data_IF_859597619563
#
_entry.id   IF_859597619563
#
_cell.length_a   1.000
_cell.length_b   1.000
_cell.length_c   1.000
_cell.angle_alpha   90.00
_cell.angle_beta   90.00
_cell.angle_gamma   90.00
#
_symmetry.space_group_name_H-M   'P 1'
#
loop_
_entity.id
_entity.type
_entity.pdbx_description
1 polymer ?
#
# COMPACT_ATOMS: atom_id res chain seq x y z
N UNK A 1 -16.22 -9.84 0.20
CA UNK A 1 -17.45 -9.28 0.85
C UNK A 1 -18.53 -10.80 1.25
N UNK A 2 -19.22 -11.15 -0.14
CA UNK A 2 -19.98 -12.24 0.37
C UNK A 2 -20.19 -13.71 2.15
N UNK A 3 -19.05 -14.17 1.70
CA UNK A 3 -18.84 -14.55 3.06
C UNK A 3 -18.59 -13.91 4.17
N UNK A 4 -19.01 -12.70 4.49
CA UNK A 4 -19.47 -11.92 5.61
C UNK A 4 -18.21 -11.18 6.02
N UNK A 5 -16.83 -11.08 5.82
CA UNK A 5 -15.98 -10.27 6.06
C UNK A 5 -15.90 -9.03 6.08
N UNK A 6 -15.96 -8.97 7.49
CA UNK A 6 -16.32 -6.95 7.48
C UNK A 6 -14.75 -6.63 7.96
N UNK A 7 -13.56 -6.83 8.00
CA UNK A 7 -12.57 -6.02 8.09
C UNK A 7 -12.20 -5.20 6.88
N UNK A 8 -11.40 -4.54 6.77
CA UNK A 8 -10.77 -4.01 5.65
C UNK A 8 -10.01 -4.52 5.23
N UNK A 9 -10.75 -4.45 3.21
CA UNK A 9 -10.11 -4.94 2.05
C UNK A 9 -9.01 -4.07 1.22
N UNK A 10 -7.67 -4.18 1.27
CA UNK A 10 -7.25 -2.86 0.13
C UNK A 10 -6.82 -3.64 -1.09
N UNK A 11 -6.92 -3.28 -2.36
CA UNK A 11 -7.03 -3.80 -3.66
C UNK A 11 -5.92 -3.09 -4.10
N UNK A 12 -4.68 -3.55 -3.95
CA UNK A 12 -3.16 -3.34 -4.25
C UNK A 12 -3.23 -3.37 -5.85
N UNK A 13 -3.79 -3.27 -6.65
CA UNK A 13 -4.00 -3.10 -7.73
C UNK A 13 -5.05 -2.24 -8.39
N UNK A 14 -4.49 -1.04 -9.85
CA UNK A 14 -5.41 -0.16 -10.01
C UNK A 14 -6.58 -0.59 -9.94
N UNK A 15 -7.61 -0.08 -9.88
CA UNK A 15 -9.14 -0.52 -10.18
C UNK A 15 -9.35 0.63 -11.36
N UNK A 16 -10.23 0.14 -12.45
CA UNK A 16 -10.43 1.14 -13.46
C UNK A 16 -11.93 1.59 -13.51
N UNK A 17 -12.12 2.48 -14.15
CA UNK A 17 -13.28 3.29 -13.60
C UNK A 17 -14.64 2.80 -13.80
N UNK A 18 -14.62 1.51 -14.82
CA UNK A 18 -15.97 0.73 -15.26
C UNK A 18 -16.15 -0.24 -13.72
N UNK A 19 -15.37 -0.03 -12.59
CA UNK A 19 -15.37 -1.44 -11.30
C UNK A 19 -15.25 -0.11 -10.33
N UNK A 20 -15.35 1.20 -10.23
CA UNK A 20 -15.54 1.71 -9.29
C UNK A 20 -16.99 1.47 -8.38
N UNK A 21 -18.00 1.28 -9.31
CA UNK A 21 -19.26 1.18 -8.09
C UNK A 21 -19.09 -0.23 -7.05
N UNK A 22 -18.74 -1.18 -8.31
CA UNK A 22 -17.98 -1.96 -6.63
C UNK A 22 -17.31 -1.84 -5.79
N UNK A 23 -16.26 -0.85 -5.84
CA UNK A 23 -15.06 -0.08 -4.91
C UNK A 23 -16.39 0.41 -3.31
N UNK A 24 -17.21 1.11 -4.05
CA UNK A 24 -18.30 1.68 -2.95
C UNK A 24 -19.14 0.48 -2.98
N UNK A 25 -19.64 -0.38 -3.50
CA UNK A 25 -20.88 -1.76 -2.72
C UNK A 25 -20.08 -2.84 -2.07
N UNK A 26 -18.94 -2.70 -2.09
CA UNK A 26 -18.03 -3.29 -0.99
C UNK A 26 -17.18 -2.91 0.23
N UNK A 27 -17.27 -1.53 0.23
CA UNK A 27 -16.36 -0.56 1.08
C UNK A 27 -15.14 -1.16 0.97
N UNK A 28 -14.06 -1.34 -0.01
CA UNK A 28 -12.92 -1.65 -0.24
C UNK A 28 -12.02 -0.54 -0.69
N UNK A 29 -11.03 -0.52 -0.11
CA UNK A 29 -9.80 0.72 -0.19
C UNK A 29 -9.16 0.43 -1.48
N UNK A 30 -9.20 1.15 -2.26
CA UNK A 30 -8.38 0.84 -3.55
C UNK A 30 -7.43 1.51 -3.42
N UNK A 31 -6.15 0.57 -4.35
CA UNK A 31 -5.05 1.47 -4.77
C UNK A 31 -5.18 2.63 -5.44
N UNK A 32 -4.83 4.05 -5.46
CA UNK A 32 -4.76 5.06 -6.25
C UNK A 32 -3.17 5.43 -6.26
N UNK A 33 -3.40 6.42 -7.89
CA UNK A 33 -2.03 6.78 -8.11
C UNK A 33 -2.54 8.05 -9.44
N UNK A 34 -1.51 8.42 -9.67
CA UNK A 34 -1.58 9.62 -10.36
C UNK A 34 -2.50 9.15 -11.99
N UNK A 35 -2.37 8.01 -12.12
CA UNK A 35 -2.92 8.06 -13.63
C UNK A 35 -4.24 7.40 -13.08
N UNK A 36 -5.07 7.69 -12.17
CA UNK A 36 -6.44 7.38 -11.38
C UNK A 36 -7.25 8.29 -11.31
N UNK A 37 -8.48 7.66 -11.99
CA UNK A 37 -9.67 8.98 -12.60
C UNK A 37 -10.05 8.99 -11.32
N UNK A 38 -9.57 10.20 -10.34
CA UNK A 38 -10.33 10.74 -9.22
C UNK A 38 -11.52 11.37 -9.31
N UNK A 39 -11.91 11.57 -9.98
CA UNK A 39 -13.11 12.43 -9.87
C UNK A 39 -14.18 11.85 -10.31
N UNK A 40 -13.88 10.55 -11.48
CA UNK A 40 -14.89 9.54 -11.64
C UNK A 40 -14.99 8.54 -10.39
N UNK A 41 -13.95 8.16 -9.31
CA UNK A 41 -14.10 7.49 -7.61
C UNK A 41 -14.88 9.01 -6.93
N UNK A 42 -14.68 10.05 -7.02
CA UNK A 42 -15.50 11.27 -6.23
C UNK A 42 -16.89 10.90 -6.37
N UNK A 43 -17.14 11.07 -8.03
CA UNK A 43 -18.47 10.97 -8.33
C UNK A 43 -19.49 9.87 -7.89
N UNK A 44 -18.75 8.45 -7.94
CA UNK A 44 -19.07 7.13 -7.05
C UNK A 44 -19.48 7.13 -5.46
N UNK A 45 -18.69 8.01 -5.07
CA UNK A 45 -18.51 8.08 -3.68
C UNK A 45 -19.60 9.16 -3.03
N UNK A 46 -19.86 10.01 -3.99
CA UNK A 46 -20.95 10.76 -4.00
C UNK A 46 -22.39 9.97 -4.31
N UNK A 47 -22.28 9.73 -5.15
CA UNK A 47 -23.51 8.34 -5.81
C UNK A 47 -24.12 7.22 -4.77
N UNK A 48 -23.33 7.06 -3.55
CA UNK A 48 -23.15 6.10 -2.80
C UNK A 48 -23.64 6.89 -1.16
N UNK A 49 -23.29 8.19 -1.11
CA UNK A 49 -23.38 8.71 -0.19
C UNK A 49 -22.58 8.56 1.32
N UNK A 50 -21.35 8.21 0.60
CA UNK A 50 -20.05 7.67 1.37
C UNK A 50 -18.90 8.44 0.92
N UNK A 51 -18.18 7.86 2.14
CA UNK A 51 -16.58 8.49 1.59
C UNK A 51 -15.87 7.32 1.42
N UNK A 52 -15.25 7.36 0.32
CA UNK A 52 -14.48 6.61 -0.42
C UNK A 52 -12.62 6.66 0.65
N UNK A 53 -12.34 5.97 0.47
CA UNK A 53 -11.08 5.62 2.15
C UNK A 53 -9.58 4.56 0.54
N UNK A 54 -9.18 5.78 0.50
CA UNK A 54 -7.72 5.23 -0.77
C UNK A 54 -6.35 4.99 0.19
N UNK A 55 -5.63 3.82 -0.59
CA UNK A 55 -4.28 3.60 -0.33
C UNK A 55 -3.35 4.27 -1.66
N UNK A 56 -2.57 5.18 -1.42
CA UNK A 56 -1.59 5.88 -2.05
C UNK A 56 -0.91 4.95 -2.21
N UNK A 57 -0.42 4.40 -3.58
CA UNK A 57 0.46 3.40 -4.14
C UNK A 57 2.07 4.35 -4.46
N UNK A 58 2.91 4.24 -3.61
CA UNK A 58 4.44 4.90 -4.68
C UNK A 58 5.44 4.00 -5.00
N UNK A 59 5.78 4.61 -5.83
CA UNK A 59 6.53 3.88 -6.71
C UNK A 59 8.21 4.43 -6.17
N UNK A 60 9.10 3.62 -4.81
CA UNK A 60 10.18 3.56 -4.61
C UNK A 60 11.49 3.03 -5.65
N UNK A 61 10.98 2.16 -6.57
CA UNK A 61 11.98 1.21 -7.53
C UNK A 61 11.37 0.32 -8.04
N UNK A 62 9.95 -0.38 -7.92
CA UNK A 62 9.76 -1.28 -8.55
C UNK A 62 8.89 -1.49 -9.82
N UNK A 63 9.04 0.63 -10.16
CA UNK A 63 8.06 0.61 -11.45
C UNK A 63 7.40 -0.02 -12.11
N UNK A 64 6.22 -0.25 -11.07
CA UNK A 64 5.09 -0.78 -11.83
C UNK A 64 3.60 0.50 -11.96
N UNK A 65 3.68 0.25 -10.79
CA UNK A 65 2.61 1.77 -10.21
C UNK A 65 2.76 2.21 -8.99
N UNK A 66 2.11 3.68 -9.23
CA UNK A 66 2.43 4.50 -7.93
C UNK A 66 3.18 5.86 -8.13
N UNK A 67 2.67 7.23 -7.45
CA UNK A 67 3.42 8.24 -7.52
C UNK A 67 4.69 7.89 -7.41
N UNK A 68 5.61 8.78 -7.52
CA UNK A 68 7.15 9.16 -7.08
C UNK A 68 6.81 9.66 -5.60
N UNK A 69 8.37 9.22 -4.53
CA UNK A 69 7.82 9.79 -3.39
C UNK A 69 8.12 11.29 -3.64
N UNK A 70 8.28 11.99 -3.81
CA UNK A 70 8.86 13.61 -3.91
C UNK A 70 7.68 14.21 -4.24
N UNK A 71 6.64 13.49 -5.13
CA UNK A 71 5.16 14.08 -5.22
C UNK A 71 4.08 13.80 -4.65
N UNK A 72 4.45 13.29 -2.89
CA UNK A 72 3.40 12.50 -2.47
C UNK A 72 2.69 14.00 -1.55
N UNK A 73 3.19 14.78 -1.13
CA UNK A 73 3.12 15.82 -0.44
C UNK A 73 1.97 16.95 -1.69
N UNK A 74 2.01 16.64 -2.87
CA UNK A 74 1.04 17.41 -3.88
C UNK A 74 0.01 16.33 -4.39
N UNK A 75 0.17 15.18 -4.17
CA UNK A 75 -0.46 13.79 -4.24
C UNK A 75 -2.09 14.16 -2.97
N UNK A 76 -1.46 14.27 -2.07
CA UNK A 76 -2.47 14.40 -0.78
C UNK A 76 -3.37 16.12 -1.24
N UNK A 77 -2.71 16.80 -1.46
CA UNK A 77 -3.55 17.79 -1.39
C UNK A 77 -4.57 17.70 -3.28
N UNK A 78 -4.16 16.80 -3.59
CA UNK A 78 -4.72 16.53 -5.00
C UNK A 78 -6.05 15.55 -4.52
N UNK A 79 -5.95 14.57 -3.91
CA UNK A 79 -7.18 14.01 -3.14
C UNK A 79 -8.21 14.96 -2.17
N UNK A 80 -7.20 15.61 -1.24
CA UNK A 80 -8.00 16.31 -0.10
C UNK A 80 -8.53 17.67 -1.38
N UNK A 81 -8.84 18.06 -1.97
CA UNK A 81 -9.54 18.67 -2.84
C UNK A 81 -11.01 18.07 -3.45
N UNK A 82 -11.36 16.55 -3.36
CA UNK A 82 -12.35 15.55 -3.55
C UNK A 82 -12.78 15.29 -2.24
N UNK A 83 -14.36 16.15 -1.67
CA UNK A 83 -15.18 16.11 -0.71
C UNK A 83 -15.48 14.58 0.02
N UNK A 84 -15.42 13.32 -1.16
CA UNK A 84 -15.79 11.95 -0.94
C UNK A 84 -14.69 11.00 -0.88
N UNK A 85 -13.46 11.69 -0.96
CA UNK A 85 -12.40 10.92 -0.48
C UNK A 85 -11.50 10.94 0.13
N UNK A 86 -11.14 10.23 1.27
CA UNK A 86 -9.85 10.14 2.06
C UNK A 86 -9.14 9.01 1.90
N UNK A 87 -7.91 9.93 2.56
CA UNK A 87 -6.50 8.67 2.35
C UNK A 87 -6.36 7.85 3.65
N UNK A 88 -6.55 6.68 3.25
CA UNK A 88 -6.03 5.71 4.64
C UNK A 88 -4.52 5.52 4.62
N UNK A 89 -3.73 5.37 3.87
CA UNK A 89 -2.68 5.75 3.86
C UNK A 89 -1.43 5.16 2.70
N UNK A 90 -0.75 5.46 2.92
CA UNK A 90 0.38 4.97 1.31
C UNK A 90 1.29 3.77 1.56
N UNK A 91 1.25 3.24 0.22
CA UNK A 91 2.44 1.57 0.18
C UNK A 91 3.48 1.66 -0.91
N UNK A 92 4.20 1.42 -0.74
CA UNK A 92 5.29 1.06 -1.57
C UNK A 92 5.34 -0.60 -1.13
N UNK A 93 6.29 -0.62 -2.69
CA UNK A 93 6.26 -2.73 -2.66
C UNK A 93 7.89 -2.73 -3.13
N UNK A 94 8.70 -3.84 -2.56
CA UNK A 94 10.20 -3.96 -2.64
C UNK A 94 10.23 -4.72 -3.55
N UNK A 95 11.37 -4.76 -4.42
CA UNK A 95 11.49 -5.55 -5.73
C UNK A 95 12.55 -6.72 -5.25
N UNK A 96 13.48 -6.65 -4.47
CA UNK A 96 14.40 -7.67 -4.51
C UNK A 96 14.77 -7.89 -2.73
N UNK A 97 13.67 -7.84 -2.03
CA UNK A 97 13.92 -7.92 -0.34
C UNK A 97 14.66 -9.15 -0.61
N UNK A 98 14.17 -10.32 -1.19
CA UNK A 98 14.62 -12.22 -0.81
C UNK A 98 15.52 -12.03 -1.90
N UNK A 99 16.50 -11.37 -2.45
CA UNK A 99 17.47 -11.39 -2.99
C UNK A 99 18.79 -11.31 -1.74
N UNK A 100 19.88 -12.27 -1.92
CA UNK A 100 21.47 -11.82 -1.79
C UNK A 100 21.80 -10.41 -1.44
N UNK A 101 21.66 -9.58 -2.59
CA UNK A 101 21.84 -8.12 -2.62
C UNK A 101 20.94 -7.56 -2.22
N UNK A 102 20.43 -6.56 -1.24
CA UNK A 102 19.09 -6.20 -0.49
C UNK A 102 19.31 -4.96 -1.08
N UNK A 103 20.65 -4.44 -1.65
CA UNK A 103 21.19 -2.87 -1.75
C UNK A 103 20.00 -1.65 -2.45
N UNK A 104 19.63 -2.43 -3.12
CA UNK A 104 18.11 -1.96 -3.73
C UNK A 104 17.03 -1.42 -2.53
N UNK A 105 16.50 -3.00 -2.12
CA UNK A 105 15.52 -2.38 -1.27
C UNK A 105 15.35 -1.99 -0.15
N UNK A 106 17.01 -1.29 -0.07
CA UNK A 106 17.81 -0.91 1.38
C UNK A 106 17.71 1.00 0.97
N UNK A 107 17.51 0.96 -0.52
CA UNK A 107 17.68 2.46 -1.13
C UNK A 107 15.62 2.39 -1.33
N UNK A 108 15.14 1.52 -1.52
CA UNK A 108 13.58 1.75 -1.60
C UNK A 108 13.04 2.21 -0.27
N UNK A 109 14.00 1.76 0.80
CA UNK A 109 13.38 2.21 1.92
C UNK A 109 13.73 3.36 2.63
N UNK A 110 14.69 4.01 2.74
CA UNK A 110 15.63 4.97 2.96
C UNK A 110 14.74 6.38 1.73
N UNK A 111 13.95 6.30 0.91
CA UNK A 111 13.08 6.45 -0.08
C UNK A 111 11.89 6.92 0.47
N UNK A 112 11.21 5.39 1.27
CA UNK A 112 10.47 5.70 1.64
C UNK A 112 9.87 6.44 3.33
N UNK A 113 11.25 6.01 3.78
CA UNK A 113 11.58 6.88 4.80
C UNK A 113 11.07 8.02 4.75
N UNK A 114 12.09 9.25 3.78
CA UNK A 114 12.13 10.22 4.12
C UNK A 114 10.64 11.10 3.78
N UNK A 115 10.15 10.65 2.71
CA UNK A 115 8.50 10.35 2.29
C UNK A 115 7.97 10.81 3.58
N UNK A 116 7.58 9.65 4.33
CA UNK A 116 6.78 9.22 5.61
C UNK A 116 7.33 10.10 6.55
N UNK A 117 8.47 10.68 6.88
CA UNK A 117 8.90 11.83 7.46
C UNK A 117 8.15 13.23 7.15
N UNK A 118 8.59 13.66 6.18
CA UNK A 118 8.27 14.99 4.76
C UNK A 118 6.41 14.74 5.16
N UNK A 119 5.30 13.60 5.00
CA UNK A 119 4.09 13.88 5.26
C UNK A 119 3.71 13.98 6.48
N UNK A 120 4.38 13.64 7.26
CA UNK A 120 4.10 13.79 9.10
C UNK A 120 4.37 14.74 9.18
N UNK A 121 5.51 15.52 8.82
CA UNK A 121 5.72 17.11 8.97
C UNK A 121 4.50 18.24 8.45
N UNK A 122 4.23 17.47 7.30
CA UNK A 122 3.24 18.15 6.47
C UNK A 122 1.71 18.29 7.01
N UNK A 123 1.51 17.23 7.84
CA UNK A 123 0.21 16.54 8.10
C UNK A 123 0.14 15.80 9.46
N UNK A 124 0.47 16.56 11.05
CA UNK A 124 1.19 15.74 11.99
C UNK A 124 0.01 15.52 12.86
N UNK A 125 -1.16 15.73 12.07
CA UNK A 125 -2.69 15.28 12.98
C UNK A 125 -2.89 14.01 12.29
N UNK A 126 -2.44 14.05 11.36
CA UNK A 126 -3.31 12.73 10.13
C UNK A 126 -2.64 10.80 10.65
N UNK A 127 -3.58 10.47 10.88
CA UNK A 127 -3.00 8.76 11.11
C UNK A 127 -3.27 8.09 10.02
N UNK A 128 -2.29 8.62 9.52
CA UNK A 128 -2.02 7.76 7.79
C UNK A 128 -1.10 6.39 8.33
N UNK A 129 -1.68 5.59 7.27
CA UNK A 129 -0.85 3.57 7.38
C UNK A 129 0.00 4.04 6.62
N UNK A 130 1.33 3.54 7.02
CA UNK A 130 2.42 3.74 5.72
C UNK A 130 3.06 1.83 6.13
N UNK A 131 3.26 1.44 4.56
CA UNK A 131 3.36 -0.14 4.48
C UNK A 131 4.30 -0.17 3.38
N UNK A 132 5.49 -0.79 3.49
CA UNK A 132 6.11 -0.98 3.21
C UNK A 132 7.13 -2.45 3.10
N UNK A 133 7.31 -3.55 3.87
CA UNK A 133 7.71 -4.66 4.21
C UNK A 133 6.48 -5.67 3.25
N UNK A 134 6.87 -6.23 2.44
CA UNK A 134 6.32 -7.56 1.84
C UNK A 134 7.24 -8.56 2.92
N UNK A 135 6.57 -9.85 2.33
CA UNK A 135 7.50 -11.12 3.54
C UNK A 135 8.67 -11.14 3.15
N UNK A 136 9.33 -10.58 2.06
CA UNK A 136 10.81 -10.77 2.57
C UNK A 136 10.97 -9.63 3.44
N UNK A 137 10.95 -8.27 3.05
CA UNK A 137 10.97 -7.09 3.27
C UNK A 137 11.20 -7.28 5.35
N UNK A 138 9.83 -7.97 5.67
CA UNK A 138 10.11 -8.16 7.21
C UNK A 138 10.86 -8.78 7.39
N UNK A 139 11.64 -9.98 6.77
CA UNK A 139 12.31 -10.92 7.77
C UNK A 139 13.35 -10.38 7.57
N UNK A 140 14.36 -9.40 6.10
CA UNK A 140 15.50 -9.36 6.40
C UNK A 140 15.95 -7.87 6.03
N UNK A 141 14.64 -7.07 5.88
CA UNK A 141 15.33 -5.60 5.27
C UNK A 141 15.08 -4.69 6.85
N UNK A 142 15.91 -4.24 7.35
CA UNK A 142 16.17 -3.19 8.46
C UNK A 142 15.34 -2.20 8.20
N UNK A 143 14.58 -1.58 9.18
CA UNK A 143 14.08 -0.09 9.31
C UNK A 143 12.19 -0.52 8.12
N UNK A 144 12.35 -1.72 7.59
CA UNK A 144 11.72 -1.81 6.64
C UNK A 144 9.90 -1.80 7.12
N UNK A 145 9.67 -1.94 8.64
CA UNK A 145 8.39 -1.89 9.14
C UNK A 145 7.82 -0.58 9.44
N UNK A 146 6.65 -0.03 9.42
CA UNK A 146 6.11 1.34 9.56
C UNK A 146 5.24 0.81 10.58
N UNK A 147 3.78 1.29 10.12
CA UNK A 147 2.64 0.67 10.52
C UNK A 147 1.85 -0.55 10.61
N UNK A 148 2.55 -0.67 9.25
CA UNK A 148 1.52 -1.95 9.00
C UNK A 148 2.29 -2.90 7.55
N UNK A 149 2.61 -4.04 7.61
CA UNK A 149 3.36 -5.29 6.82
C UNK A 149 2.35 -5.89 5.92
N UNK A 150 2.69 -6.39 5.01
CA UNK A 150 1.81 -7.37 3.96
C UNK A 150 2.59 -8.29 3.92
N UNK A 151 2.57 -9.15 4.98
CA UNK A 151 2.99 -11.00 4.73
C UNK A 151 2.04 -11.56 3.69
N UNK A 152 2.82 -12.36 2.72
CA UNK A 152 1.99 -13.08 1.94
C UNK A 152 1.80 -14.25 2.03
N UNK A 153 3.24 -15.04 1.51
CA UNK A 153 3.72 -16.21 1.04
C UNK A 153 4.16 -17.07 2.41
N UNK A 154 4.98 -16.21 3.19
CA UNK A 154 5.05 -16.43 4.97
C UNK A 154 3.91 -17.39 5.55
N UNK A 155 2.75 -16.87 5.28
CA UNK A 155 1.01 -17.13 5.85
C UNK A 155 0.65 -18.46 5.46
N UNK A 156 1.70 -18.75 4.13
CA UNK A 156 1.51 -19.97 4.13
C UNK A 156 2.58 -21.18 4.53
N UNK A 157 3.63 -20.71 5.48
CA UNK A 157 4.56 -21.57 5.46
C UNK A 157 5.55 -21.60 4.62
N UNK A 158 5.71 -20.95 3.28
CA UNK A 158 6.89 -20.94 2.89
C UNK A 158 7.60 -19.80 2.78
N UNK A 159 8.80 -20.06 2.71
CA UNK A 159 10.16 -18.79 2.73
C UNK A 159 10.20 -18.03 1.32
N UNK A 160 10.35 -17.04 1.56
CA UNK A 160 10.32 -16.30 0.33
C UNK A 160 11.35 -16.66 -0.75
N UNK A 161 12.41 -17.17 -0.39
CA UNK A 161 13.60 -17.55 -1.05
C UNK A 161 14.49 -18.01 0.15
N UNK A 162 15.70 -18.76 -0.26
CA UNK A 162 16.43 -19.39 -0.13
C UNK A 162 17.83 -18.18 0.91
N UNK A 163 17.97 -17.27 0.13
CA UNK A 163 18.62 -15.97 1.01
C UNK A 163 18.24 -15.31 1.83
N UNK A 164 16.52 -15.40 2.30
CA UNK A 164 15.69 -15.11 3.31
C UNK A 164 16.54 -15.58 4.67
N UNK A 165 17.26 -15.33 5.75
CA UNK A 165 16.69 -16.05 7.07
C UNK A 165 15.92 -16.65 7.43
N UNK A 166 15.67 -18.31 7.42
CA UNK A 166 14.77 -18.68 8.00
C UNK A 166 14.69 -18.77 10.05
N UNK A 167 13.87 -17.62 10.55
CA UNK A 167 13.76 -17.20 11.96
C UNK A 167 12.24 -17.64 12.66
N UNK A 168 11.24 -18.48 11.52
CA UNK A 168 10.19 -18.02 12.28
C UNK A 168 10.09 -19.19 12.49
N UNK A 169 10.67 -20.24 11.74
CA UNK A 169 10.05 -22.01 12.12
C UNK A 169 8.51 -22.27 11.29
N UNK A 170 8.36 -21.82 10.29
CA UNK A 170 7.12 -22.09 9.53
C UNK A 170 6.92 -23.16 8.99
N UNK A 171 5.46 -23.59 8.86
CA UNK A 171 4.72 -24.76 8.60
C UNK A 171 4.02 -24.81 7.74
N UNK A 172 4.36 -25.60 6.84
CA UNK A 172 3.33 -25.53 5.31
C UNK A 172 1.84 -25.83 5.36
N UNK A 173 0.69 -24.95 5.10
CA UNK A 173 -0.46 -25.61 5.15
C UNK A 173 -1.08 -25.91 4.53
N UNK A 174 -0.60 -26.22 3.00
CA UNK A 174 -1.27 -26.96 2.05
C UNK A 174 -0.05 -28.45 1.70
N UNK A 175 -0.60 -29.38 1.32
CA UNK A 175 -0.47 -30.88 0.92
C UNK A 175 -1.04 -31.43 -0.61
#
# INVERSE_FOLDING_TARGET
RNAGIMVPIYLLGLTRPQSFELVADTNSIPAVCESTDLEALDKVADNHDMIIRVAVAVDTGMHRIGIKPEDAIEFIKRIEFYENLEIDGFFSHMSNADAADQSHAHSQTQKFHRMVDEIREFRPEADYRFSLANSAGLLSVKDSLFTDARPGIIQYGIMPSLDVPNRLGLKPVLS
#
